data_IF_255908289088
#
_entry.id   IF_255908289088
#
_cell.length_a   1.000
_cell.length_b   1.000
_cell.length_c   1.000
_cell.angle_alpha   90.00
_cell.angle_beta   90.00
_cell.angle_gamma   90.00
#
_symmetry.space_group_name_H-M   'P 1'
#
loop_
_entity.id
_entity.type
_entity.pdbx_description
1 polymer ?
#
# COMPACT_ATOMS: atom_id res chain seq x y z
N UNK A 1 4.20 -59.50 -7.09
CA UNK A 1 5.70 -58.75 -6.28
C UNK A 1 6.25 -57.87 -7.14
N UNK A 2 5.69 -57.17 -7.90
CA UNK A 2 5.68 -56.32 -9.01
C UNK A 2 5.32 -54.24 -8.67
N UNK A 3 4.39 -54.40 -8.08
CA UNK A 3 3.97 -52.88 -7.84
C UNK A 3 3.88 -52.41 -6.61
N UNK A 4 4.92 -52.77 -5.71
CA UNK A 4 5.43 -51.80 -4.33
C UNK A 4 6.74 -51.01 -4.29
N UNK A 5 7.29 -51.43 -5.61
CA UNK A 5 8.46 -50.39 -5.29
C UNK A 5 8.35 -48.81 -6.28
N UNK A 6 7.14 -48.73 -6.61
CA UNK A 6 6.92 -47.54 -7.44
C UNK A 6 6.42 -46.22 -6.56
N UNK A 7 5.74 -46.33 -5.11
CA UNK A 7 5.76 -45.23 -4.69
C UNK A 7 7.14 -44.84 -3.28
N UNK A 8 8.38 -45.08 -3.54
CA UNK A 8 8.89 -45.22 -2.31
C UNK A 8 9.82 -43.85 -3.40
N UNK A 9 9.79 -43.89 -4.87
CA UNK A 9 11.11 -43.06 -5.43
C UNK A 9 10.36 -41.59 -5.61
N UNK A 10 8.56 -41.22 -5.75
CA UNK A 10 7.65 -40.37 -5.84
C UNK A 10 7.65 -39.42 -4.21
N UNK A 11 7.58 -40.17 -2.88
CA UNK A 11 8.08 -40.00 -2.10
C UNK A 11 9.78 -39.20 -1.30
N UNK A 12 10.69 -39.73 -1.95
CA UNK A 12 12.06 -39.11 -1.64
C UNK A 12 12.55 -37.90 -2.56
N UNK A 13 11.69 -37.17 -4.09
CA UNK A 13 11.77 -36.62 -4.87
C UNK A 13 10.96 -35.45 -4.05
N UNK A 14 10.00 -35.54 -3.09
CA UNK A 14 9.11 -34.14 -2.64
C UNK A 14 9.72 -33.57 -1.57
N UNK A 15 10.21 -34.89 -0.77
CA UNK A 15 11.57 -34.73 0.32
C UNK A 15 12.89 -33.83 0.21
N UNK A 16 13.30 -34.10 -0.80
CA UNK A 16 14.47 -32.85 -1.45
C UNK A 16 14.03 -31.77 -1.90
N UNK A 17 13.02 -31.20 -2.68
CA UNK A 17 12.27 -30.21 -3.44
C UNK A 17 11.65 -29.44 -1.92
N UNK A 18 11.52 -29.92 -0.82
CA UNK A 18 10.76 -29.53 0.14
C UNK A 18 11.68 -28.90 0.92
N UNK A 19 13.43 -29.45 1.06
CA UNK A 19 13.93 -29.00 1.47
C UNK A 19 14.71 -27.83 1.32
N UNK A 20 14.87 -27.90 0.06
CA UNK A 20 15.55 -26.85 -0.43
C UNK A 20 14.91 -25.24 -1.24
N UNK A 21 13.21 -26.04 -0.96
CA UNK A 21 12.48 -24.43 -0.74
C UNK A 21 12.34 -24.18 0.46
N UNK A 22 13.09 -24.74 1.93
CA UNK A 22 12.89 -24.27 3.30
C UNK A 22 14.28 -23.88 3.20
N UNK A 23 15.29 -24.47 3.03
CA UNK A 23 16.80 -23.68 2.98
C UNK A 23 16.59 -22.52 2.55
N UNK A 24 16.08 -22.10 1.68
CA UNK A 24 15.87 -21.05 0.65
C UNK A 24 15.00 -20.04 0.85
N UNK A 25 14.17 -20.14 1.73
CA UNK A 25 13.67 -19.36 2.34
C UNK A 25 14.16 -18.63 3.85
N UNK A 26 14.52 -19.86 4.69
CA UNK A 26 15.42 -19.05 5.82
C UNK A 26 16.33 -18.81 5.51
N UNK A 27 17.04 -19.11 4.29
CA UNK A 27 18.43 -18.24 4.11
C UNK A 27 18.27 -16.96 3.63
N UNK A 28 17.07 -16.64 2.96
CA UNK A 28 16.73 -15.18 2.71
C UNK A 28 16.28 -14.55 3.82
N UNK A 29 16.06 -15.29 4.67
CA UNK A 29 15.60 -14.32 5.98
C UNK A 29 16.67 -14.43 7.36
N UNK A 30 17.56 -15.35 7.08
CA UNK A 30 18.64 -15.19 7.97
C UNK A 30 19.53 -14.34 7.33
N UNK A 31 19.81 -14.18 5.58
CA UNK A 31 21.49 -13.43 5.58
C UNK A 31 20.68 -12.08 5.59
N UNK A 32 19.78 -10.99 6.28
CA UNK A 32 19.62 -9.88 6.25
C UNK A 32 21.50 -9.24 7.17
N UNK A 33 21.81 -8.38 6.11
CA UNK A 33 23.16 -7.51 6.45
C UNK A 33 22.07 -6.27 7.27
N UNK A 34 22.30 -6.16 8.54
CA UNK A 34 22.49 -5.12 9.45
C UNK A 34 22.71 -3.95 8.50
N UNK A 35 22.45 -2.57 8.56
CA UNK A 35 22.68 -1.51 7.87
C UNK A 35 23.99 -1.05 8.56
N UNK A 36 25.23 -0.91 7.95
CA UNK A 36 26.29 -1.22 8.04
C UNK A 36 26.90 0.12 7.82
N UNK A 37 26.67 1.43 8.74
CA UNK A 37 26.82 2.73 8.37
C UNK A 37 28.58 3.26 8.07
N UNK A 38 29.51 2.55 9.13
CA UNK A 38 30.94 2.30 9.01
C UNK A 38 31.72 1.77 7.80
N UNK A 39 30.66 0.74 7.43
CA UNK A 39 31.37 0.05 5.37
C UNK A 39 30.61 1.50 4.66
N UNK A 40 29.93 2.07 4.75
CA UNK A 40 29.64 3.05 3.84
C UNK A 40 30.34 4.14 3.93
N UNK A 41 30.49 4.66 4.94
CA UNK A 41 31.82 5.76 5.19
C UNK A 41 33.69 5.17 4.81
N UNK A 42 33.51 3.83 4.92
CA UNK A 42 34.59 3.34 4.42
C UNK A 42 34.61 3.09 3.11
N UNK A 43 33.55 3.29 2.50
CA UNK A 43 33.07 3.05 0.67
C UNK A 43 33.57 4.20 -0.12
N UNK A 44 32.92 5.62 0.73
CA UNK A 44 33.14 7.01 0.27
C UNK A 44 34.62 7.44 0.66
N UNK A 45 35.32 7.29 1.58
CA UNK A 45 36.04 7.44 2.25
C UNK A 45 37.34 7.26 1.17
N UNK A 46 37.19 5.83 0.54
CA UNK A 46 38.01 5.48 -0.56
C UNK A 46 37.63 5.55 -2.05
N UNK A 47 36.49 6.16 -2.44
CA UNK A 47 35.87 6.38 -3.68
C UNK A 47 36.50 8.00 -4.25
N UNK A 48 37.51 7.32 -5.63
CA UNK A 48 37.76 8.42 -6.14
C UNK A 48 36.80 9.00 -7.42
N UNK A 49 35.81 8.34 -7.60
CA UNK A 49 34.59 8.44 -8.52
C UNK A 49 33.21 8.47 -7.82
N UNK A 50 32.64 9.52 -8.27
CA UNK A 50 30.92 9.45 -7.92
C UNK A 50 29.94 9.58 -9.13
N UNK A 51 29.30 8.76 -9.44
CA UNK A 51 28.20 8.63 -10.96
C UNK A 51 27.28 9.08 -9.80
N UNK A 52 26.09 9.74 -10.56
CA UNK A 52 24.67 10.10 -10.61
C UNK A 52 24.04 9.28 -11.44
N UNK A 53 22.96 8.17 -11.45
CA UNK A 53 22.05 7.91 -12.33
C UNK A 53 20.66 7.87 -11.94
N UNK A 54 19.95 8.37 -12.91
CA UNK A 54 18.86 9.01 -12.83
C UNK A 54 17.49 7.46 -13.13
N UNK A 55 16.55 7.81 -12.88
CA UNK A 55 15.39 6.47 -12.83
C UNK A 55 15.54 5.62 -13.15
N UNK A 56 15.37 3.93 -12.61
CA UNK A 56 15.38 3.09 -13.37
C UNK A 56 14.72 2.79 -14.33
N UNK A 57 13.50 3.48 -14.43
CA UNK A 57 12.64 3.19 -15.29
C UNK A 57 12.51 4.36 -16.52
N UNK A 58 13.81 5.22 -16.01
CA UNK A 58 13.48 5.91 -17.47
C UNK A 58 15.04 5.37 -18.00
N UNK A 59 15.49 4.83 -18.13
CA UNK A 59 17.01 4.34 -18.57
C UNK A 59 17.99 4.29 -17.94
N UNK A 60 17.64 4.82 -16.42
CA UNK A 60 19.39 5.07 -15.81
C UNK A 60 20.55 6.09 -16.65
N UNK A 61 19.96 6.90 -17.00
CA UNK A 61 21.00 8.13 -17.46
C UNK A 61 21.63 8.50 -16.74
N UNK A 62 22.92 8.83 -16.79
CA UNK A 62 24.09 9.77 -16.02
C UNK A 62 23.75 11.01 -15.84
N UNK A 63 23.38 11.71 -14.54
CA UNK A 63 23.01 12.97 -14.49
C UNK A 63 24.19 13.77 -13.86
N UNK A 64 25.09 13.12 -13.41
CA UNK A 64 25.89 13.82 -12.76
C UNK A 64 27.32 12.92 -12.46
N UNK A 65 28.33 13.43 -12.74
CA UNK A 65 29.54 12.63 -12.56
C UNK A 65 30.77 13.72 -11.62
N UNK A 66 31.69 13.54 -10.71
CA UNK A 66 32.40 13.98 -10.09
C UNK A 66 33.92 12.74 -9.75
N UNK A 67 35.26 13.17 -9.91
CA UNK A 67 36.05 12.82 -8.98
C UNK A 67 36.91 13.95 -8.15
N UNK A 68 36.03 15.07 -7.73
CA UNK A 68 36.64 15.87 -6.71
C UNK A 68 36.30 14.85 -5.27
N UNK A 69 37.10 15.47 -4.47
CA UNK A 69 36.96 14.65 -3.61
C UNK A 69 36.19 15.56 -2.17
N UNK A 70 36.02 17.08 -2.90
CA UNK A 70 35.13 17.41 -1.45
C UNK A 70 33.94 17.15 -1.83
N UNK A 71 33.25 17.06 -3.54
CA UNK A 71 32.04 16.72 -3.62
C UNK A 71 31.35 15.53 -3.31
N UNK A 72 32.61 14.42 -3.08
CA UNK A 72 32.30 13.04 -2.75
C UNK A 72 32.10 13.00 -1.33
N UNK A 73 32.83 13.80 -0.48
CA UNK A 73 32.93 13.85 1.20
C UNK A 73 31.57 14.78 1.34
N UNK A 74 31.51 15.39 0.56
CA UNK A 74 29.70 16.51 0.89
C UNK A 74 29.05 15.52 1.04
N UNK A 75 28.49 14.93 -0.14
CA UNK A 75 27.42 13.51 -0.73
C UNK A 75 27.49 12.95 0.68
N UNK A 76 28.62 12.43 1.06
CA UNK A 76 28.79 11.35 2.42
C UNK A 76 28.38 11.70 3.62
N UNK A 77 28.73 13.36 3.97
CA UNK A 77 27.73 13.87 5.01
C UNK A 77 26.63 14.24 5.01
N UNK A 78 26.16 13.79 3.96
CA UNK A 78 24.56 14.23 3.73
C UNK A 78 23.82 12.63 3.83
N UNK A 79 24.66 11.37 3.60
CA UNK A 79 23.77 10.12 3.38
C UNK A 79 24.11 9.72 5.34
N UNK A 80 24.06 10.49 6.25
CA UNK A 80 24.06 9.58 7.46
C UNK A 80 22.66 9.48 7.59
N UNK A 81 22.91 8.13 8.21
CA UNK A 81 21.43 7.12 8.43
C UNK A 81 21.62 7.06 9.96
N UNK A 82 20.23 6.68 10.03
CA UNK A 82 19.82 5.58 11.36
C UNK A 82 20.11 4.96 11.60
N UNK A 83 20.22 3.87 12.59
CA UNK A 83 20.14 2.43 12.72
C UNK A 83 18.84 1.88 12.96
N UNK A 84 18.07 0.98 11.90
CA UNK A 84 16.54 1.03 11.89
C UNK A 84 16.51 -0.01 13.09
N UNK A 85 15.50 0.09 14.14
CA UNK A 85 15.19 -0.93 14.52
C UNK A 85 14.54 -2.26 14.34
N UNK A 86 13.92 -1.93 13.69
CA UNK A 86 13.40 -3.37 12.65
C UNK A 86 13.56 -3.12 11.22
N UNK A 87 14.22 -4.33 10.17
CA UNK A 87 14.33 -4.39 9.09
C UNK A 87 12.98 -4.17 8.27
N UNK A 88 13.07 -2.89 7.31
CA UNK A 88 12.64 -2.07 6.85
C UNK A 88 12.79 -2.33 5.04
N UNK A 89 12.27 -2.63 4.12
CA UNK A 89 12.25 -2.38 3.02
C UNK A 89 10.81 -1.66 1.94
N UNK A 90 11.32 -0.86 1.16
CA UNK A 90 10.48 -0.30 0.07
C UNK A 90 10.23 -0.91 -0.61
N UNK A 91 8.79 -1.01 -1.01
CA UNK A 91 8.49 -1.72 -2.30
C UNK A 91 8.93 -0.98 -3.51
N UNK A 92 9.59 0.45 -3.88
CA UNK A 92 9.75 1.05 -4.76
C UNK A 92 11.21 0.66 -5.36
N UNK A 93 11.54 0.72 -6.90
CA UNK A 93 12.98 0.66 -6.98
C UNK A 93 14.09 1.61 -6.63
N UNK A 94 13.11 2.63 -6.33
CA UNK A 94 14.41 3.80 -5.85
C UNK A 94 14.37 4.82 -6.98
N UNK A 95 14.90 6.38 -6.86
CA UNK A 95 14.56 7.15 -8.18
C UNK A 95 16.06 7.36 -8.30
N UNK A 96 17.37 8.20 -7.97
CA UNK A 96 18.42 8.31 -8.45
C UNK A 96 19.33 7.06 -7.29
N UNK A 97 20.63 7.09 -7.76
CA UNK A 97 21.65 6.18 -7.49
C UNK A 97 23.13 6.86 -7.51
N UNK A 98 23.24 6.79 -6.54
CA UNK A 98 24.38 7.29 -6.06
C UNK A 98 25.81 6.09 -6.31
N UNK A 99 25.95 6.38 -7.03
CA UNK A 99 27.59 5.06 -7.26
C UNK A 99 29.02 5.20 -6.93
N UNK A 100 29.66 4.85 -6.00
CA UNK A 100 30.83 5.53 -5.81
C UNK A 100 31.88 4.23 -5.90
N UNK A 101 33.16 4.48 -6.47
CA UNK A 101 33.82 3.89 -7.14
C UNK A 101 35.27 3.98 -6.80
N UNK A 102 35.99 3.29 -7.24
CA UNK A 102 37.60 3.61 -6.70
C UNK A 102 38.27 2.57 -8.10
N UNK A 103 39.12 3.15 -8.95
CA UNK A 103 39.82 2.58 -10.37
C UNK A 103 38.68 1.55 -10.75
N UNK A 104 37.83 2.21 -11.24
CA UNK A 104 36.49 1.47 -12.25
C UNK A 104 35.90 0.36 -11.72
N UNK A 105 36.32 0.17 -9.94
CA UNK A 105 35.37 -1.00 -9.31
C UNK A 105 34.18 0.07 -7.87
N UNK A 106 33.36 -0.82 -8.49
CA UNK A 106 31.95 0.42 -7.75
C UNK A 106 32.39 -0.02 -6.42
N UNK A 107 32.63 0.65 -5.59
CA UNK A 107 32.93 -0.21 -3.95
C UNK A 107 31.18 0.22 -3.36
N UNK A 108 30.12 0.88 -3.61
CA UNK A 108 28.98 1.27 -3.19
C UNK A 108 27.54 1.78 -4.12
N UNK A 109 26.49 1.79 -4.15
CA UNK A 109 25.85 2.28 -4.82
C UNK A 109 24.91 2.49 -3.53
N UNK A 110 24.18 3.77 -3.67
CA UNK A 110 23.21 4.05 -2.58
C UNK A 110 22.04 4.68 -3.39
N UNK A 111 20.78 3.77 -3.68
CA UNK A 111 19.90 4.61 -4.02
C UNK A 111 18.59 5.37 -3.28
N UNK A 112 18.38 6.60 -3.73
CA UNK A 112 17.18 7.30 -2.83
C UNK A 112 15.65 6.41 -2.87
N UNK A 113 15.37 6.46 -1.71
CA UNK A 113 13.69 6.20 -2.04
C UNK A 113 12.93 6.92 -1.16
N UNK A 114 12.18 8.09 -1.85
CA UNK A 114 11.20 8.98 -1.10
C UNK A 114 11.91 10.08 -1.01
N UNK A 115 12.97 10.19 -0.85
CA UNK A 115 13.60 11.70 -0.66
C UNK A 115 14.66 11.63 0.95
N UNK A 116 13.53 10.40 1.73
CA UNK A 116 13.89 10.43 2.98
C UNK A 116 14.55 8.90 2.88
N UNK A 117 14.13 7.80 2.83
CA UNK A 117 14.89 7.12 2.80
C UNK A 117 16.17 6.68 1.69
N UNK A 118 17.60 5.66 2.64
CA UNK A 118 18.22 4.99 1.68
C UNK A 118 18.28 3.75 1.45
N UNK A 119 18.73 3.15 0.22
CA UNK A 119 18.93 1.53 0.13
C UNK A 119 20.66 1.78 -0.20
N UNK A 120 21.10 0.71 0.14
CA UNK A 120 22.72 0.10 -0.10
C UNK A 120 23.19 -0.89 -0.24
N UNK A 121 23.92 -1.25 -1.46
CA UNK A 121 24.48 -2.46 -1.66
C UNK A 121 25.05 -3.18 -0.21
N UNK A 122 25.72 -2.32 0.55
CA UNK A 122 26.43 -3.11 1.69
C UNK A 122 25.20 -3.63 2.57
N UNK A 123 24.35 -3.69 2.61
CA UNK A 123 23.06 -4.11 3.59
C UNK A 123 21.83 -4.42 2.64
N UNK A 124 20.71 -4.73 3.59
CA UNK A 124 19.70 -5.53 3.15
C UNK A 124 18.52 -4.50 3.55
N UNK A 125 18.39 -3.86 4.60
CA UNK A 125 17.28 -2.92 5.24
C UNK A 125 17.49 -1.85 3.84
N UNK A 126 16.63 -0.95 4.14
CA UNK A 126 16.55 0.44 3.60
C UNK A 126 16.61 0.98 5.22
N UNK A 127 17.64 2.12 5.39
CA UNK A 127 17.31 3.04 6.24
C UNK A 127 17.13 4.48 6.22
N UNK A 128 16.63 5.25 7.11
CA UNK A 128 16.49 6.48 7.18
C UNK A 128 17.44 7.53 7.17
N UNK A 129 17.41 8.84 6.69
CA UNK A 129 18.59 9.84 6.86
C UNK A 129 18.11 10.51 7.93
N UNK A 130 19.18 10.69 8.37
CA UNK A 130 19.15 11.88 10.08
C UNK A 130 18.61 12.95 9.92
N UNK A 131 19.44 13.37 8.36
CA UNK A 131 18.67 14.63 8.00
C UNK A 131 18.65 14.65 6.17
N UNK A 132 17.05 14.71 5.91
CA UNK A 132 17.29 14.12 4.56
C UNK A 132 17.04 15.52 4.02
N UNK A 133 17.29 16.37 4.11
CA UNK A 133 17.95 17.86 3.80
C UNK A 133 18.93 18.51 3.05
N UNK A 134 19.74 17.97 3.49
CA UNK A 134 21.28 17.74 3.69
C UNK A 134 21.11 16.97 2.02
N UNK A 135 20.40 15.97 1.84
CA UNK A 135 21.08 15.13 0.47
C UNK A 135 20.08 16.14 -0.42
N UNK A 136 19.05 16.10 -0.53
CA UNK A 136 18.14 16.95 -1.37
C UNK A 136 18.56 18.48 -1.61
N UNK A 137 19.44 19.07 -0.40
CA UNK A 137 20.02 20.01 -0.82
C UNK A 137 21.53 19.85 -2.53
N UNK A 138 21.95 18.72 -1.64
CA UNK A 138 23.27 18.95 -2.13
C UNK A 138 22.65 18.26 -4.10
N UNK A 139 21.83 17.51 -4.27
CA UNK A 139 20.63 17.05 -5.57
C UNK A 139 20.58 18.44 -6.29
N UNK A 140 19.74 19.31 -5.17
CA UNK A 140 19.24 20.62 -5.90
C UNK A 140 20.52 21.60 -6.24
N UNK A 141 21.66 21.97 -5.60
CA UNK A 141 22.85 22.86 -6.29
C UNK A 141 23.15 22.09 -7.36
N UNK A 142 23.69 20.98 -7.71
CA UNK A 142 23.52 20.44 -9.03
C UNK A 142 22.47 20.55 -10.39
N UNK A 143 21.56 21.35 -9.75
CA UNK A 143 20.05 20.82 -11.09
C UNK A 143 19.48 20.03 -11.10
N UNK A 144 19.54 18.71 -10.08
CA UNK A 144 18.88 17.37 -10.22
C UNK A 144 17.68 17.69 -9.07
N UNK A 145 15.98 18.13 -9.04
CA UNK A 145 15.18 18.31 -8.48
C UNK A 145 14.61 17.33 -8.21
N UNK A 146 15.10 15.68 -8.28
CA UNK A 146 13.96 14.36 -8.27
C UNK A 146 13.50 14.34 -6.77
N UNK A 147 14.41 14.58 -5.81
CA UNK A 147 14.59 14.11 -4.51
C UNK A 147 13.79 15.50 -4.09
N UNK A 148 14.28 16.64 -4.40
CA UNK A 148 13.23 17.90 -3.65
C UNK A 148 11.73 17.63 -4.28
N UNK A 149 11.03 16.77 -5.20
CA UNK A 149 10.11 16.77 -6.15
C UNK A 149 9.15 16.05 -5.00
N UNK A 150 10.14 14.61 -4.85
CA UNK A 150 9.14 12.98 -4.03
C UNK A 150 9.10 13.50 -2.90
N UNK A 151 10.15 14.55 -1.66
CA UNK A 151 9.73 15.00 -0.42
C UNK A 151 8.72 15.85 -0.45
N UNK A 152 8.11 16.88 -1.00
CA UNK A 152 7.08 17.69 -1.49
C UNK A 152 5.61 16.87 -2.37
N UNK A 153 6.16 16.16 -2.51
CA UNK A 153 5.29 15.14 -2.98
C UNK A 153 4.19 14.05 -1.82
N UNK A 154 5.38 13.44 -0.96
CA UNK A 154 5.38 12.55 -0.04
C UNK A 154 4.38 13.89 0.89
N UNK A 155 4.81 14.93 1.26
CA UNK A 155 4.27 15.88 2.31
C UNK A 155 2.91 16.74 1.88
N UNK A 156 2.85 16.68 0.60
CA UNK A 156 1.37 16.91 0.14
C UNK A 156 0.36 15.64 0.46
N UNK A 157 0.97 14.44 0.33
CA UNK A 157 0.42 13.16 -0.07
C UNK A 157 -0.42 12.82 1.72
N UNK A 158 0.72 13.39 3.00
CA UNK A 158 0.57 13.27 3.89
C UNK A 158 -0.14 13.93 4.23
N UNK A 159 -0.62 15.32 4.16
CA UNK A 159 -0.87 16.09 4.31
C UNK A 159 -2.73 15.90 4.08
N UNK A 160 -3.10 15.54 2.92
CA UNK A 160 -4.12 14.21 2.34
C UNK A 160 -4.50 13.84 2.95
N UNK A 161 -3.64 12.69 3.78
CA UNK A 161 -3.60 11.48 3.98
C UNK A 161 -4.48 11.97 5.51
N UNK A 162 -3.63 12.88 5.78
CA UNK A 162 -4.56 13.30 7.73
C UNK A 162 -5.67 13.72 7.43
N UNK A 163 -5.96 14.75 6.44
CA UNK A 163 -7.36 15.07 6.06
C UNK A 163 -8.36 14.14 6.08
N UNK A 164 -7.88 13.37 5.19
CA UNK A 164 -8.85 12.10 4.66
C UNK A 164 -9.24 11.11 6.16
N UNK A 165 -7.66 10.87 6.82
CA UNK A 165 -8.02 10.34 7.89
C UNK A 165 -9.43 10.96 8.79
N UNK A 166 -9.14 12.26 9.15
CA UNK A 166 -9.97 12.72 10.17
C UNK A 166 -11.62 12.93 9.69
N UNK A 167 -11.67 13.34 8.46
CA UNK A 167 -12.93 13.01 7.90
C UNK A 167 -13.69 11.50 8.19
N UNK A 168 -12.92 9.67 7.78
CA UNK A 168 -13.35 9.12 8.24
C UNK A 168 -13.47 8.88 9.56
N UNK A 169 -12.57 9.32 10.31
CA UNK A 169 -12.90 9.36 11.52
C UNK A 169 -14.40 9.85 12.12
N UNK A 170 -14.42 10.80 11.70
CA UNK A 170 -15.94 11.66 12.17
C UNK A 170 -16.71 10.71 11.23
N UNK A 171 -16.77 9.96 10.52
CA UNK A 171 -18.04 9.42 9.76
C UNK A 171 -17.85 7.66 10.45
N UNK A 172 -17.32 7.28 11.61
CA UNK A 172 -17.30 6.16 12.44
C UNK A 172 -18.89 6.31 13.36
N UNK A 173 -19.98 4.83 12.69
CA UNK A 173 -21.14 5.00 13.55
C UNK A 173 -21.05 4.86 14.64
N UNK A 174 -22.27 5.83 15.33
CA UNK A 174 -22.25 5.60 16.68
C UNK A 174 -22.08 4.56 17.61
N UNK A 175 -21.10 4.58 18.62
CA UNK A 175 -21.29 3.69 19.50
C UNK A 175 -19.78 2.75 19.47
N UNK A 176 -19.37 3.09 18.26
CA UNK A 176 -17.86 2.27 17.81
C UNK A 176 -16.43 3.55 17.55
N UNK A 177 -17.00 4.37 18.29
CA UNK A 177 -15.40 5.53 18.82
C UNK A 177 -14.51 5.17 19.34
N UNK A 178 -15.30 4.78 20.91
CA UNK A 178 -14.50 4.24 21.92
C UNK A 178 -13.82 2.90 21.45
N UNK A 179 -14.28 2.27 21.23
CA UNK A 179 -13.79 0.86 20.78
C UNK A 179 -12.51 0.77 19.41
N UNK A 180 -12.29 1.60 18.70
CA UNK A 180 -11.77 1.79 17.84
C UNK A 180 -10.78 2.61 17.91
N UNK A 181 -8.79 1.78 17.99
CA UNK A 181 -8.05 2.27 18.13
C UNK A 181 -7.11 2.48 17.22
N UNK A 182 -6.85 4.02 17.23
CA UNK A 182 -5.77 4.54 15.91
C UNK A 182 -4.55 3.69 16.11
N UNK A 183 -3.94 2.88 17.12
CA UNK A 183 -2.79 1.96 17.03
C UNK A 183 -2.86 1.12 16.37
N UNK A 184 -3.90 0.47 16.34
CA UNK A 184 -3.82 -1.88 16.26
C UNK A 184 -4.22 -1.25 14.53
N UNK A 185 -4.03 -0.89 13.83
CA UNK A 185 -3.93 -0.90 12.46
C UNK A 185 -3.31 -1.24 11.36
N UNK A 186 -1.58 -0.70 11.83
CA UNK A 186 -0.05 -0.58 11.35
C UNK A 186 0.70 -1.96 11.32
N UNK A 187 0.40 -2.82 12.19
CA UNK A 187 0.98 -4.06 12.29
C UNK A 187 0.38 -5.21 12.47
N UNK A 188 -0.66 -5.81 11.75
CA UNK A 188 -0.68 -7.53 11.83
C UNK A 188 -1.33 -8.10 12.78
N UNK A 189 -2.57 -7.41 12.99
CA UNK A 189 -3.31 -8.01 14.07
C UNK A 189 -4.85 -8.17 13.17
N UNK A 190 -4.92 -9.24 12.88
CA UNK A 190 -6.51 -9.95 12.53
C UNK A 190 -7.33 -9.26 14.16
N UNK A 191 -7.92 -8.30 13.44
CA UNK A 191 -8.59 -7.47 14.38
C UNK A 191 -10.03 -8.56 14.73
N UNK A 192 -10.41 -9.32 15.55
CA UNK A 192 -11.42 -10.12 16.01
C UNK A 192 -12.74 -9.11 15.67
N UNK A 193 -13.62 -9.14 14.71
CA UNK A 193 -14.76 -7.51 14.44
C UNK A 193 -16.12 -8.12 15.47
N UNK A 194 -16.18 -9.28 16.29
CA UNK A 194 -16.86 -9.20 17.25
C UNK A 194 -17.29 -8.55 18.39
N UNK A 195 -15.76 -7.57 18.74
CA UNK A 195 -16.59 -6.59 19.73
C UNK A 195 -17.22 -4.59 19.06
N UNK A 196 -16.92 -5.03 17.69
CA UNK A 196 -17.36 -4.14 16.68
C UNK A 196 -18.85 -3.92 16.76
N UNK A 197 -18.78 -5.50 16.16
CA UNK A 197 -20.45 -6.50 15.77
C UNK A 197 -21.20 -6.09 16.74
N UNK A 198 -20.65 -6.30 18.18
CA UNK A 198 -21.44 -6.04 19.19
C UNK A 198 -21.95 -4.74 19.73
N UNK A 199 -21.24 -3.83 19.48
CA UNK A 199 -21.46 -2.55 19.90
C UNK A 199 -22.25 -1.88 18.86
N UNK A 200 -22.32 -2.58 17.09
CA UNK A 200 -23.41 -2.05 16.79
C UNK A 200 -24.93 -2.28 16.78
N UNK A 201 -24.70 -3.33 17.42
CA UNK A 201 -25.96 -4.47 17.60
C UNK A 201 -26.52 -3.17 18.79
N UNK A 202 -25.76 -3.14 19.78
CA UNK A 202 -25.99 -2.04 20.81
C UNK A 202 -26.76 -0.81 20.49
N UNK A 203 -26.23 -0.03 19.53
CA UNK A 203 -26.28 1.13 19.28
C UNK A 203 -27.73 1.09 18.23
N UNK A 204 -27.47 0.30 16.82
CA UNK A 204 -28.61 -0.06 15.81
C UNK A 204 -29.35 -1.25 16.24
N UNK A 205 -30.75 -1.36 17.00
CA UNK A 205 -30.83 -2.97 17.09
C UNK A 205 -31.04 -3.67 15.55
N UNK A 206 -31.70 -2.45 14.73
CA UNK A 206 -31.86 -3.67 13.31
C UNK A 206 -30.96 -3.64 12.37
N UNK A 207 -30.84 -4.57 12.04
CA UNK A 207 -29.85 -4.85 10.61
C UNK A 207 -29.71 -4.12 9.56
N UNK A 208 -30.72 -3.39 9.24
CA UNK A 208 -30.98 -2.37 8.18
C UNK A 208 -30.20 -1.15 8.94
N UNK A 209 -30.72 -0.65 9.77
CA UNK A 209 -29.78 0.56 10.26
C UNK A 209 -27.68 0.50 10.44
N UNK A 210 -27.96 -0.70 10.56
CA UNK A 210 -26.29 -1.39 11.18
C UNK A 210 -26.08 -1.41 9.56
N UNK A 211 -26.36 -1.81 8.56
CA UNK A 211 -25.46 -1.94 7.06
C UNK A 211 -25.54 0.18 6.57
N UNK A 212 -26.64 0.73 6.70
CA UNK A 212 -27.22 2.04 6.37
C UNK A 212 -26.11 2.65 7.33
N UNK A 213 -25.53 2.46 8.20
CA UNK A 213 -24.75 3.28 8.84
C UNK A 213 -23.11 2.77 8.32
N UNK A 214 -22.81 1.67 8.74
CA UNK A 214 -21.78 1.21 8.11
C UNK A 214 -21.47 1.41 6.41
N UNK A 215 -22.44 1.84 5.48
CA UNK A 215 -22.25 1.83 4.04
C UNK A 215 -22.29 3.54 4.49
N UNK A 216 -22.67 4.19 5.30
CA UNK A 216 -22.37 5.81 5.55
C UNK A 216 -20.89 5.95 5.93
N UNK A 217 -20.16 4.99 6.50
CA UNK A 217 -18.99 5.29 7.09
C UNK A 217 -17.77 4.41 6.31
N UNK A 218 -18.46 3.44 5.37
CA UNK A 218 -17.06 3.20 4.01
C UNK A 218 -17.21 3.86 3.12
N UNK A 219 -18.79 4.62 2.85
CA UNK A 219 -18.41 5.46 1.69
C UNK A 219 -17.91 7.06 1.83
N UNK A 220 -17.34 6.99 3.31
CA UNK A 220 -16.85 8.56 3.33
C UNK A 220 -15.07 8.36 3.14
N UNK A 221 -14.91 7.24 2.87
CA UNK A 221 -13.33 6.65 2.85
C UNK A 221 -12.63 7.48 1.66
N UNK A 222 -11.44 8.02 1.42
CA UNK A 222 -10.76 8.40 0.57
C UNK A 222 -9.98 7.69 -0.61
N UNK A 223 -9.60 6.53 -0.66
CA UNK A 223 -9.10 5.56 -1.17
C UNK A 223 -9.97 5.14 -2.32
N UNK A 224 -9.40 5.38 -3.68
CA UNK A 224 -9.92 4.49 -4.39
C UNK A 224 -10.67 2.98 -4.68
N UNK A 225 -11.49 2.96 -5.29
CA UNK A 225 -12.08 1.87 -4.82
C UNK A 225 -11.35 0.07 -5.38
N UNK A 226 -10.71 0.50 -5.81
CA UNK A 226 -8.87 -0.60 -5.94
C UNK A 226 -8.46 -0.57 -5.10
N UNK A 227 -8.02 0.22 -4.31
CA UNK A 227 -7.14 -0.12 -3.17
C UNK A 227 -7.09 1.41 -2.18
N UNK A 228 -7.13 1.10 -0.84
CA UNK A 228 -6.91 2.12 -0.10
C UNK A 228 -6.90 2.00 1.27
N UNK A 229 -6.34 2.91 2.29
CA UNK A 229 -5.88 2.73 2.94
C UNK A 229 -6.01 2.17 4.12
N UNK A 230 -5.67 1.12 4.34
CA UNK A 230 -5.43 -0.02 5.61
C UNK A 230 -6.77 -0.27 6.39
N UNK A 231 -6.60 1.22 6.92
CA UNK A 231 -7.90 1.68 8.42
C UNK A 231 -9.08 1.72 7.44
N UNK A 232 -9.82 1.77 6.24
CA UNK A 232 -10.65 1.75 5.83
C UNK A 232 -11.19 0.62 5.46
N UNK A 233 -10.66 -0.85 5.96
CA UNK A 233 -10.91 -2.28 5.67
C UNK A 233 -11.75 -2.64 6.44
N UNK A 234 -12.08 -1.98 8.03
CA UNK A 234 -12.78 -2.45 8.56
C UNK A 234 -14.48 -1.93 8.79
N UNK A 235 -14.66 -1.29 7.44
CA UNK A 235 -15.81 -0.74 7.58
C UNK A 235 -16.29 -1.72 6.15
N UNK A 236 -15.54 -2.35 5.24
CA UNK A 236 -15.43 -3.63 4.25
C UNK A 236 -15.75 -5.00 4.59
N UNK A 237 -15.09 -5.00 5.94
CA UNK A 237 -15.09 -6.35 6.77
C UNK A 237 -16.64 -6.05 7.63
N UNK A 238 -17.02 -5.31 8.18
CA UNK A 238 -18.02 -5.52 8.98
C UNK A 238 -19.27 -5.32 7.96
N UNK A 239 -19.53 -4.62 6.68
CA UNK A 239 -20.46 -5.03 6.01
C UNK A 239 -20.48 -6.03 5.06
N UNK A 240 -19.41 -6.86 4.91
CA UNK A 240 -18.95 -8.67 4.41
C UNK A 240 -19.84 -9.82 5.22
N UNK A 241 -20.23 -9.40 6.57
CA UNK A 241 -20.60 -10.34 7.43
C UNK A 241 -22.21 -10.06 7.36
N UNK A 242 -22.95 -9.25 6.60
CA UNK A 242 -24.44 -9.16 5.78
C UNK A 242 -24.56 -9.89 4.64
N UNK A 243 -25.39 -10.91 4.87
CA UNK A 243 -25.83 -11.16 3.60
C UNK A 243 -26.49 -10.39 2.75
N UNK A 244 -26.06 -10.48 0.84
CA UNK A 244 -26.45 -9.60 0.08
C UNK A 244 -27.73 -9.13 0.19
N UNK A 245 -28.61 -10.18 0.17
CA UNK A 245 -30.67 -9.94 0.98
C UNK A 245 -30.65 -8.85 1.45
N UNK A 246 -29.54 -9.13 3.06
CA UNK A 246 -29.80 -7.95 4.18
C UNK A 246 -29.37 -6.50 3.36
N UNK A 247 -27.76 -6.37 2.85
CA UNK A 247 -27.47 -5.49 1.79
C UNK A 247 -28.74 -4.75 0.90
N UNK A 248 -29.16 -5.26 0.22
CA UNK A 248 -30.00 -4.88 -0.80
C UNK A 248 -31.65 -4.55 -0.56
N UNK A 249 -31.92 -5.45 0.90
CA UNK A 249 -33.30 -4.94 2.12
C UNK A 249 -32.97 -3.37 2.84
N UNK A 250 -31.98 -3.28 2.80
CA UNK A 250 -31.15 -1.34 3.19
C UNK A 250 -31.21 -0.89 2.88
N UNK A 251 -31.08 -0.95 1.27
CA UNK A 251 -30.63 -0.15 0.67
C UNK A 251 -32.34 0.01 -0.53
N UNK A 252 -32.85 -0.74 -0.15
CA UNK A 252 -34.66 -0.24 -0.78
C UNK A 252 -35.34 0.39 0.19
N UNK A 253 -34.97 0.13 1.66
CA UNK A 253 -35.81 0.92 2.65
C UNK A 253 -36.04 2.55 2.51
N UNK A 254 -37.57 2.74 1.91
CA UNK A 254 -37.56 4.19 1.61
C UNK A 254 -37.53 5.03 2.10
N UNK A 255 -36.57 6.39 1.70
CA UNK A 255 -36.36 7.37 2.76
C UNK A 255 -35.55 7.28 3.81
N UNK A 256 -34.73 6.50 4.18
CA UNK A 256 -33.84 6.19 4.83
C UNK A 256 -32.01 6.77 3.73
N UNK A 257 -32.40 6.06 2.99
CA UNK A 257 -30.55 6.17 1.78
C UNK A 257 -30.40 7.34 1.73
N UNK A 258 -29.19 8.25 1.97
CA UNK A 258 -28.75 9.59 1.77
C UNK A 258 -27.46 9.38 0.50
N UNK A 259 -26.75 10.48 0.41
CA UNK A 259 -25.30 10.05 -0.55
C UNK A 259 -24.40 9.29 -0.12
N UNK A 260 -24.39 9.66 1.49
CA UNK A 260 -22.98 8.90 1.81
C UNK A 260 -23.56 6.99 2.25
N UNK A 261 -24.67 6.95 2.07
CA UNK A 261 -25.18 5.31 1.86
C UNK A 261 -24.78 5.03 0.46
N UNK A 262 -25.62 5.70 -0.79
CA UNK A 262 -25.22 5.45 -2.11
C UNK A 262 -23.76 4.97 -2.44
N UNK A 263 -23.06 6.10 -1.73
CA UNK A 263 -21.35 6.05 -1.97
C UNK A 263 -21.15 4.49 -1.54
N UNK A 264 -20.97 4.25 -0.27
CA UNK A 264 -20.44 3.30 0.35
C UNK A 264 -21.42 1.82 -0.17
N UNK A 265 -22.82 1.72 -0.40
CA UNK A 265 -23.18 0.32 -1.15
C UNK A 265 -21.99 0.37 -2.86
N UNK A 266 -22.37 1.60 -3.29
CA UNK A 266 -21.75 1.03 -4.88
C UNK A 266 -20.42 0.84 -4.66
N UNK A 267 -19.87 1.38 -3.44
CA UNK A 267 -18.09 1.18 -3.20
C UNK A 267 -17.86 -0.61 -2.94
N UNK A 268 -19.19 -1.22 -2.39
CA UNK A 268 -18.78 -2.37 -1.74
C UNK A 268 -19.33 -3.34 -2.60
N UNK A 269 -19.88 -3.03 -3.53
CA UNK A 269 -20.97 -3.74 -4.47
C UNK A 269 -19.94 -3.45 -6.15
N UNK A 270 -19.26 -2.78 -6.13
CA UNK A 270 -18.10 -2.51 -7.09
C UNK A 270 -16.89 -2.76 -6.63
N UNK A 271 -16.39 -3.43 -5.64
CA UNK A 271 -15.35 -3.54 -4.64
C UNK A 271 -14.97 -4.85 -5.29
N UNK A 272 -13.61 -5.37 -5.39
CA UNK A 272 -12.77 -6.43 -5.41
C UNK A 272 -12.87 -7.31 -4.38
N UNK A 273 -13.30 -7.24 -3.41
CA UNK A 273 -13.22 -7.89 -2.55
C UNK A 273 -14.75 -8.93 -2.25
N UNK A 274 -15.79 -7.94 -2.53
CA UNK A 274 -17.19 -8.56 -2.87
C UNK A 274 -17.14 -9.24 -4.16
N UNK A 275 -16.73 -8.86 -5.01
CA UNK A 275 -17.11 -10.05 -6.47
C UNK A 275 -15.85 -11.20 -6.17
N UNK A 276 -14.95 -11.33 -5.31
CA UNK A 276 -14.11 -12.32 -5.11
C UNK A 276 -14.80 -13.57 -3.86
N UNK A 277 -15.36 -12.68 -2.79
CA UNK A 277 -15.82 -13.55 -1.58
C UNK A 277 -17.19 -14.04 -2.38
N UNK A 278 -17.94 -13.26 -2.97
CA UNK A 278 -19.46 -13.55 -3.15
C UNK A 278 -19.45 -13.82 -4.70
N UNK A 279 -18.94 -14.57 -5.59
CA UNK A 279 -19.43 -14.63 -6.67
C UNK A 279 -20.44 -14.50 -7.43
N UNK A 280 -21.06 -13.96 -8.17
CA UNK A 280 -22.23 -14.17 -8.52
C UNK A 280 -23.48 -13.55 -7.89
N UNK A 281 -22.85 -12.92 -6.13
CA UNK A 281 -23.97 -11.90 -5.39
C UNK A 281 -24.76 -10.96 -6.27
N UNK A 282 -23.85 -10.49 -6.80
CA UNK A 282 -24.31 -9.15 -7.76
C UNK A 282 -25.14 -9.49 -8.85
N UNK A 283 -25.51 -10.59 -8.92
CA UNK A 283 -26.70 -11.17 -9.80
C UNK A 283 -28.21 -10.79 -8.91
N UNK A 284 -27.91 -10.80 -7.59
CA UNK A 284 -28.77 -10.64 -6.50
C UNK A 284 -29.44 -9.29 -6.45
N UNK A 285 -28.98 -8.43 -7.09
CA UNK A 285 -28.93 -6.62 -6.92
C UNK A 285 -29.59 -6.32 -7.76
N UNK A 286 -31.06 -5.97 -7.38
CA UNK A 286 -31.87 -5.96 -8.40
C UNK A 286 -31.86 -4.09 -9.23
N UNK A 287 -32.31 -4.62 -10.23
CA UNK A 287 -32.04 -3.32 -11.84
C UNK A 287 -31.95 -1.93 -11.22
N UNK A 288 -33.30 -1.66 -10.39
CA UNK A 288 -33.01 -0.56 -10.14
C UNK A 288 -32.47 -0.20 -9.14
N UNK A 289 -31.82 -0.86 -8.32
CA UNK A 289 -30.94 -0.25 -7.24
C UNK A 289 -29.56 -0.19 -7.87
N UNK A 290 -29.11 -1.16 -8.91
CA UNK A 290 -28.03 -0.70 -9.72
C UNK A 290 -27.79 0.47 -10.64
N UNK A 291 -29.27 0.78 -11.26
CA UNK A 291 -29.63 2.15 -11.73
C UNK A 291 -29.36 3.37 -10.66
N UNK A 292 -29.73 3.45 -9.89
CA UNK A 292 -29.54 4.52 -8.79
C UNK A 292 -28.02 4.31 -8.27
N UNK A 293 -27.10 3.51 -7.91
CA UNK A 293 -25.77 3.17 -7.81
C UNK A 293 -25.08 3.91 -9.04
N UNK A 294 -25.50 3.19 -10.22
CA UNK A 294 -24.73 4.05 -11.36
C UNK A 294 -25.09 5.91 -11.93
N UNK A 295 -26.40 5.93 -11.19
CA UNK A 295 -26.91 7.34 -11.46
C UNK A 295 -26.02 8.43 -10.34
N UNK A 296 -25.77 7.62 -8.82
CA UNK A 296 -24.86 8.38 -8.13
C UNK A 296 -23.26 8.19 -8.72
N UNK A 297 -22.72 7.79 -9.03
CA UNK A 297 -21.47 7.30 -9.66
C UNK A 297 -21.02 8.08 -11.09
N UNK A 298 -21.86 8.21 -12.10
CA UNK A 298 -21.76 8.24 -13.31
C UNK A 298 -21.26 9.43 -13.42
N UNK A 299 -20.85 10.46 -12.55
CA UNK A 299 -20.76 12.17 -13.04
C UNK A 299 -19.45 12.28 -11.74
N UNK A 300 -18.85 11.27 -11.70
CA UNK A 300 -17.26 11.32 -10.87
C UNK A 300 -16.11 11.42 -11.83
N UNK A 301 -14.62 12.27 -11.10
CA UNK A 301 -13.99 12.34 -12.20
C UNK A 301 -12.72 11.62 -11.68
N UNK A 302 -13.05 10.60 -10.86
CA UNK A 302 -12.27 9.35 -10.34
C UNK A 302 -12.80 8.32 -11.12
N UNK A 303 -11.22 8.41 -12.25
CA UNK A 303 -11.73 7.33 -13.25
C UNK A 303 -11.65 5.46 -12.60
N UNK A 304 -11.50 5.18 -11.08
CA UNK A 304 -11.08 4.07 -10.93
C UNK A 304 -12.78 3.44 -10.73
N UNK A 305 -13.08 4.67 -9.72
CA UNK A 305 -14.46 4.33 -9.51
C UNK A 305 -15.39 4.97 -10.37
N UNK A 306 -15.05 5.08 -11.07
CA UNK A 306 -16.46 4.94 -12.55
C UNK A 306 -15.82 3.62 -13.10
N UNK A 307 -14.79 3.32 -13.98
CA UNK A 307 -14.73 1.63 -13.82
C UNK A 307 -15.40 0.91 -13.57
N UNK A 308 -15.33 0.56 -12.07
CA UNK A 308 -15.28 -0.43 -11.21
C UNK A 308 -17.16 -0.09 -11.56
N UNK A 309 -17.76 0.90 -11.09
CA UNK A 309 -19.33 1.03 -11.82
C UNK A 309 -19.59 1.28 -12.50
N UNK A 310 -19.05 0.89 -13.83
CA UNK A 310 -19.40 0.56 -15.23
C UNK A 310 -19.46 -0.82 -15.19
N UNK A 311 -18.59 -2.02 -14.40
CA UNK A 311 -18.43 -3.55 -14.87
C UNK A 311 -19.28 -3.69 -13.94
N UNK A 312 -20.19 -3.00 -12.83
CA UNK A 312 -21.10 -3.74 -11.88
C UNK A 312 -22.38 -3.15 -11.78
N UNK A 313 -22.55 -1.62 -12.35
CA UNK A 313 -23.83 -1.53 -12.45
C UNK A 313 -24.68 -1.08 -13.47
N UNK A 314 -23.80 -0.94 -14.97
CA UNK A 314 -24.08 -0.77 -16.23
C UNK A 314 -25.25 -1.47 -16.48
N UNK A 315 -26.23 -1.46 -17.66
CA UNK A 315 -27.06 -2.46 -18.00
C UNK A 315 -26.15 -2.70 -19.25
N UNK A 316 -25.88 -4.16 -19.65
CA UNK A 316 -25.10 -4.83 -20.80
C UNK A 316 -25.50 -4.49 -22.23
N UNK A 317 -26.62 -3.58 -22.32
CA UNK A 317 -27.12 -3.60 -23.41
C UNK A 317 -26.72 -1.99 -23.92
N UNK A 318 -25.90 -1.11 -22.91
CA UNK A 318 -25.66 -0.33 -22.94
C UNK A 318 -24.07 0.31 -23.66
N UNK A 319 -23.05 -0.98 -23.17
CA UNK A 319 -22.24 -0.66 -23.46
C UNK A 319 -22.01 -0.82 -25.16
N UNK A 320 -22.56 -1.05 -26.15
CA UNK A 320 -22.78 -1.59 -27.24
C UNK A 320 -22.78 -0.30 -28.11
N UNK A 321 -22.61 0.93 -27.43
CA UNK A 321 -22.25 2.38 -28.20
C UNK A 321 -21.21 3.24 -27.87
#
# INVERSE_FOLDING_TARGET
>A
MAEWKFHKKRAFGLLVALSTVVVGVIGYLYFKKPVDVVALDKAIAKADRLVILGDPFQGRQMLYESTDREEIELLGRALKVEQPEMSFACACAGTESMNFYRAEKLLARVSNHHGVFIRCTLWSSDAALTNPELMVRWFEERGMFGPRREVNENARSDEERSKNWVRWLAAVPKGLENIWDRDQDIVGRAKTLAPLQAALEQTFPSAQERVLALCAWYGSGAGPWSGYPGYETIGEELLLTYSTGELVEAMQSAGMATPAHWEGAARLLGGWTFSKERPGDLALVPANLKKAMWDHVKDTKDQDKLGRAQLAFLPKDASKK
#
